data_IF_353936005185
#
_entry.id   IF_353936005185
#
_cell.length_a   1.000
_cell.length_b   1.000
_cell.length_c   1.000
_cell.angle_alpha   90.00
_cell.angle_beta   90.00
_cell.angle_gamma   90.00
#
_symmetry.space_group_name_H-M   'P 1'
#
loop_
_entity.id
_entity.type
_entity.pdbx_description
1 polymer ?
#
# COMPACT_ATOMS: atom_id res chain seq x y z
N UNK A 1 33.31 -32.01 -32.68
CA UNK A 1 32.19 -33.20 -32.77
C UNK A 1 31.16 -32.46 -32.70
N UNK A 2 30.14 -32.04 -33.84
CA UNK A 2 28.75 -31.16 -34.25
C UNK A 2 27.83 -31.91 -34.09
N UNK A 3 26.51 -31.76 -33.06
CA UNK A 3 25.23 -31.76 -33.04
C UNK A 3 24.50 -30.95 -33.46
N UNK A 4 23.75 -29.99 -34.49
CA UNK A 4 22.81 -29.71 -34.34
C UNK A 4 21.61 -30.00 -34.60
N UNK A 5 20.36 -30.07 -33.53
CA UNK A 5 18.96 -30.43 -33.23
C UNK A 5 18.34 -29.54 -34.11
N UNK A 6 18.09 -29.25 -34.97
CA UNK A 6 16.56 -28.59 -35.42
C UNK A 6 15.07 -28.98 -35.48
N UNK A 7 14.30 -28.13 -34.95
CA UNK A 7 13.01 -28.41 -34.86
C UNK A 7 12.14 -27.77 -35.54
N UNK A 8 11.32 -28.27 -36.00
CA UNK A 8 10.54 -27.34 -37.27
C UNK A 8 8.71 -26.97 -36.70
N UNK A 9 8.24 -25.79 -37.69
CA UNK A 9 7.01 -24.82 -37.19
C UNK A 9 6.21 -26.39 -37.74
N UNK A 10 5.39 -26.36 -36.99
CA UNK A 10 3.55 -26.88 -37.18
C UNK A 10 2.46 -25.74 -36.67
N UNK A 11 2.30 -24.91 -38.05
CA UNK A 11 1.50 -23.66 -37.93
C UNK A 11 0.17 -25.36 -38.18
N UNK A 12 -0.54 -25.28 -37.12
CA UNK A 12 -2.45 -24.91 -37.55
C UNK A 12 -3.69 -24.49 -37.12
N UNK A 13 -3.81 -23.62 -38.55
CA UNK A 13 -5.02 -23.20 -38.55
C UNK A 13 -5.87 -23.58 -38.71
N UNK A 14 -7.06 -23.37 -37.81
CA UNK A 14 -8.71 -23.28 -37.58
C UNK A 14 -9.40 -22.02 -37.62
N UNK A 15 -10.07 -21.70 -39.18
CA UNK A 15 -11.24 -21.22 -39.26
C UNK A 15 -12.32 -21.99 -38.67
N UNK A 16 -13.29 -21.05 -38.35
CA UNK A 16 -14.68 -21.28 -38.39
C UNK A 16 -15.51 -20.95 -37.43
N UNK A 17 -16.55 -19.84 -37.15
CA UNK A 17 -17.76 -19.76 -38.38
C UNK A 17 -18.41 -18.92 -37.01
N UNK A 18 -19.09 -17.70 -37.88
CA UNK A 18 -19.94 -16.83 -37.20
C UNK A 18 -20.75 -17.48 -37.36
N UNK A 19 -22.41 -17.12 -36.44
CA UNK A 19 -23.55 -16.92 -35.95
C UNK A 19 -24.19 -16.14 -35.29
N UNK A 20 -25.30 -15.23 -35.97
CA UNK A 20 -25.77 -14.35 -35.64
C UNK A 20 -27.60 -14.52 -34.97
N UNK A 21 -27.98 -14.03 -34.12
CA UNK A 21 -29.44 -14.13 -33.94
C UNK A 21 -29.89 -13.25 -32.64
N UNK A 22 -30.37 -12.18 -33.03
CA UNK A 22 -31.75 -11.64 -33.18
C UNK A 22 -32.33 -11.16 -31.29
N UNK A 23 -32.30 -9.78 -31.31
CA UNK A 23 -32.89 -9.09 -30.77
C UNK A 23 -34.34 -9.78 -30.37
N UNK A 24 -34.48 -9.26 -29.20
CA UNK A 24 -36.64 -8.92 -28.68
C UNK A 24 -36.56 -7.79 -27.17
N UNK A 25 -36.58 -6.81 -28.18
CA UNK A 25 -37.18 -5.59 -27.36
C UNK A 25 -38.92 -6.10 -26.62
N UNK A 26 -38.72 -5.58 -25.25
CA UNK A 26 -40.06 -5.60 -24.62
C UNK A 26 -40.03 -4.68 -23.41
N UNK A 27 -41.19 -3.68 -23.83
CA UNK A 27 -41.29 -2.14 -23.08
C UNK A 27 -42.37 -2.24 -22.01
N UNK A 28 -42.53 -1.36 -21.40
CA UNK A 28 -43.31 -0.64 -20.50
C UNK A 28 -44.31 -1.68 -19.26
N UNK A 29 -44.64 -1.16 -18.02
CA UNK A 29 -45.23 0.21 -17.79
C UNK A 29 -45.06 0.30 -16.48
N UNK A 30 -45.08 1.72 -15.99
CA UNK A 30 -45.27 1.97 -14.55
C UNK A 30 -46.97 2.28 -14.49
N UNK A 31 -47.37 2.18 -13.54
CA UNK A 31 -48.39 3.79 -12.90
C UNK A 31 -48.17 4.18 -11.66
N UNK A 32 -48.71 4.91 -11.68
CA UNK A 32 -48.94 6.44 -10.92
C UNK A 32 -49.40 5.79 -9.21
N UNK A 33 -49.25 7.03 -8.80
CA UNK A 33 -49.63 7.21 -6.95
C UNK A 33 -51.21 7.36 -6.79
N UNK A 34 -50.68 7.34 -5.79
CA UNK A 34 -52.52 7.46 -4.98
C UNK A 34 -51.96 8.17 -3.16
N UNK A 35 -52.67 9.45 -3.43
CA UNK A 35 -52.34 10.14 -1.82
C UNK A 35 -53.50 9.86 -0.93
N UNK A 36 -53.49 9.94 0.09
CA UNK A 36 -54.73 10.92 1.14
C UNK A 36 -53.82 10.47 2.23
N UNK A 37 -53.53 11.83 3.21
CA UNK A 37 -54.61 12.99 3.53
C UNK A 37 -54.83 12.14 5.40
N UNK A 38 -54.16 12.47 6.01
CA UNK A 38 -54.99 13.57 7.14
C UNK A 38 -54.90 12.84 8.38
N UNK A 39 -54.24 13.41 9.88
CA UNK A 39 -55.36 14.26 11.09
C UNK A 39 -54.88 13.27 12.21
N UNK A 40 -54.16 14.25 13.16
CA UNK A 40 -54.24 14.21 13.97
C UNK A 40 -52.70 15.33 15.51
N UNK A 41 -53.07 16.33 15.23
CA UNK A 41 -52.29 17.10 16.77
C UNK A 41 -52.59 16.54 18.18
N UNK A 42 -51.53 15.82 18.81
CA UNK A 42 -51.71 15.67 20.14
C UNK A 42 -50.78 16.76 20.76
N UNK A 43 -51.21 17.31 21.12
CA UNK A 43 -49.79 18.58 22.20
C UNK A 43 -49.91 17.97 23.85
N UNK A 44 -48.70 17.55 24.15
CA UNK A 44 -48.73 17.50 25.27
C UNK A 44 -46.98 18.47 25.70
N UNK A 45 -47.40 19.44 26.15
CA UNK A 45 -46.46 20.07 27.23
C UNK A 45 -45.68 19.39 28.55
N UNK A 46 -44.52 19.17 28.29
CA UNK A 46 -43.67 18.66 28.88
C UNK A 46 -42.00 19.68 29.60
N UNK A 47 -42.13 20.10 30.45
CA UNK A 47 -40.50 20.87 30.58
C UNK A 47 -39.68 20.71 30.04
N UNK A 48 -38.35 21.59 30.39
CA UNK A 48 -37.32 21.08 29.61
C UNK A 48 -36.27 20.81 30.49
N UNK A 49 -36.10 19.08 29.97
CA UNK A 49 -34.97 18.47 30.44
C UNK A 49 -33.52 19.20 29.78
N UNK A 50 -33.10 19.45 30.71
CA UNK A 50 -31.32 20.25 31.09
C UNK A 50 -31.14 18.71 30.49
N UNK A 51 -30.28 18.71 29.17
CA UNK A 51 -29.24 18.08 28.34
C UNK A 51 -28.11 18.62 28.59
N UNK A 52 -27.32 17.81 29.46
CA UNK A 52 -25.70 17.54 29.29
C UNK A 52 -25.47 17.01 28.18
N UNK A 53 -24.79 18.06 27.00
CA UNK A 53 -24.11 18.16 26.20
C UNK A 53 -22.57 17.05 26.48
N UNK A 54 -23.30 16.02 26.49
CA UNK A 54 -21.92 15.28 26.06
C UNK A 54 -21.17 15.18 25.02
N UNK A 55 -20.16 15.73 24.88
CA UNK A 55 -18.83 16.04 24.30
C UNK A 55 -18.77 14.83 23.64
N UNK A 56 -19.12 14.39 22.27
CA UNK A 56 -18.84 13.72 21.74
C UNK A 56 -17.35 14.01 21.12
N UNK A 57 -16.38 13.51 22.00
CA UNK A 57 -15.43 13.70 21.16
C UNK A 57 -15.10 12.96 19.97
N UNK A 58 -15.39 13.30 19.35
CA UNK A 58 -14.35 12.12 17.26
C UNK A 58 -13.37 11.72 17.69
N UNK A 59 -12.82 10.51 17.96
CA UNK A 59 -11.07 10.44 18.02
C UNK A 59 -10.86 11.30 16.39
N UNK A 60 -9.66 12.21 16.85
CA UNK A 60 -9.01 12.92 15.84
C UNK A 60 -8.51 12.31 15.00
N UNK A 61 -8.86 11.41 13.66
CA UNK A 61 -8.20 10.91 12.77
C UNK A 61 -6.60 11.06 12.99
N UNK A 62 -5.61 10.31 13.52
CA UNK A 62 -4.24 11.11 13.88
C UNK A 62 -3.80 11.07 12.29
N UNK A 63 -3.30 11.91 11.78
CA UNK A 63 -2.71 11.88 10.19
C UNK A 63 -1.46 11.30 10.30
N UNK A 64 -1.29 10.40 9.47
CA UNK A 64 0.06 9.38 9.11
C UNK A 64 0.63 9.87 7.91
N UNK A 65 1.63 9.66 7.55
CA UNK A 65 2.64 9.15 6.68
C UNK A 65 3.58 7.61 6.58
N UNK A 66 3.43 6.95 5.75
CA UNK A 66 4.11 6.04 5.03
C UNK A 66 5.66 6.07 5.20
N UNK A 67 6.73 5.86 5.87
CA UNK A 67 8.00 5.75 5.58
C UNK A 67 8.68 4.82 5.64
N UNK A 68 9.36 3.79 4.31
CA UNK A 68 10.02 2.50 3.44
C UNK A 68 11.19 2.15 4.21
N UNK A 69 11.24 1.44 5.07
CA UNK A 69 12.87 1.31 5.46
C UNK A 69 13.13 -0.31 4.45
N UNK A 70 14.46 -0.74 4.83
CA UNK A 70 14.66 -2.00 4.30
C UNK A 70 15.05 -3.24 5.58
N UNK A 71 14.64 -4.39 5.80
CA UNK A 71 14.87 -5.47 6.10
C UNK A 71 14.72 -6.45 5.32
N UNK A 72 15.53 -7.24 5.79
CA UNK A 72 16.17 -8.39 5.11
C UNK A 72 16.30 -8.25 3.49
N UNK A 73 17.14 -7.07 3.27
CA UNK A 73 16.90 -6.61 1.78
C UNK A 73 15.78 -5.84 1.01
N UNK A 74 14.38 -6.12 1.89
CA UNK A 74 13.31 -6.07 0.84
C UNK A 74 12.45 -4.65 2.17
N UNK A 75 11.68 -3.96 1.24
CA UNK A 75 11.12 -2.49 1.63
C UNK A 75 10.02 -3.62 2.31
N UNK A 76 9.82 -2.40 3.73
CA UNK A 76 9.23 -2.73 4.85
C UNK A 76 8.70 -1.10 5.41
N UNK A 77 7.08 -1.07 5.71
CA UNK A 77 6.57 0.12 5.90
C UNK A 77 5.93 -0.04 7.35
N UNK A 78 6.63 1.53 8.02
CA UNK A 78 5.68 2.19 8.88
C UNK A 78 5.31 3.09 8.94
N UNK A 79 4.88 3.62 9.88
CA UNK A 79 3.74 5.02 9.72
C UNK A 79 4.35 5.46 10.93
N UNK A 80 4.01 7.27 10.44
CA UNK A 80 4.67 8.11 11.31
C UNK A 80 3.34 8.82 11.62
N UNK A 81 2.79 9.56 12.49
CA UNK A 81 1.84 10.62 13.05
C UNK A 81 2.80 12.00 12.34
N UNK A 82 2.21 12.79 12.06
CA UNK A 82 2.49 13.90 11.33
C UNK A 82 1.25 15.33 11.67
N UNK A 83 1.79 16.49 11.63
CA UNK A 83 0.73 17.34 11.21
C UNK A 83 0.05 17.37 10.47
N UNK A 84 0.63 17.45 9.02
CA UNK A 84 -0.21 17.50 7.81
C UNK A 84 0.50 16.65 7.27
N UNK A 85 -0.06 15.53 6.36
CA UNK A 85 0.26 14.11 5.65
C UNK A 85 0.95 14.98 4.06
N UNK A 86 1.50 15.17 4.00
CA UNK A 86 2.15 15.75 2.96
C UNK A 86 3.56 15.28 2.43
N UNK A 87 4.15 15.16 1.12
CA UNK A 87 5.30 14.60 0.57
C UNK A 87 6.47 14.97 1.21
N UNK A 88 6.84 16.50 2.10
CA UNK A 88 7.70 17.07 3.08
C UNK A 88 7.53 16.29 4.12
N UNK A 89 6.55 16.03 4.96
CA UNK A 89 6.38 15.28 6.12
C UNK A 89 6.92 13.92 6.02
N UNK A 90 6.42 13.60 4.69
CA UNK A 90 7.24 12.23 4.84
C UNK A 90 8.49 11.83 4.38
N UNK A 91 9.16 12.37 3.65
CA UNK A 91 10.40 12.67 3.29
C UNK A 91 11.49 13.18 4.79
N UNK A 92 11.21 13.98 5.42
CA UNK A 92 11.09 14.05 6.93
C UNK A 92 11.39 13.20 7.76
N UNK A 93 10.09 12.14 7.83
CA UNK A 93 9.77 10.71 8.42
C UNK A 93 11.06 10.09 8.02
N UNK A 94 11.19 9.84 6.64
CA UNK A 94 12.00 8.80 6.26
C UNK A 94 13.41 9.28 6.50
N UNK A 95 14.04 10.33 6.52
CA UNK A 95 14.97 10.63 6.74
C UNK A 95 15.25 11.01 8.12
N UNK A 96 14.71 10.87 8.96
CA UNK A 96 14.65 10.39 10.74
C UNK A 96 14.78 9.38 11.19
N UNK A 97 14.68 8.44 9.62
CA UNK A 97 15.01 6.67 10.11
C UNK A 97 14.49 5.83 10.66
N UNK A 98 14.76 4.68 10.88
CA UNK A 98 14.09 3.48 12.11
C UNK A 98 13.96 3.97 13.57
N UNK A 99 12.99 3.98 14.39
CA UNK A 99 12.92 3.92 15.71
C UNK A 99 14.25 3.22 16.01
N UNK A 100 14.39 3.15 17.57
CA UNK A 100 15.58 2.05 18.28
C UNK A 100 14.95 0.77 18.05
N UNK A 101 13.44 0.80 18.51
CA UNK A 101 12.73 -0.39 18.39
C UNK A 101 12.70 -1.36 17.00
N UNK A 102 12.46 -0.10 15.83
CA UNK A 102 12.38 -1.09 14.65
C UNK A 102 13.75 -1.63 13.57
N UNK A 103 14.95 -0.98 14.81
CA UNK A 103 16.34 -1.33 14.32
C UNK A 103 16.80 -2.00 14.93
N UNK A 104 16.19 -2.53 16.19
CA UNK A 104 16.32 -3.64 17.34
C UNK A 104 15.51 -4.58 16.49
N UNK A 105 14.47 -4.59 15.92
CA UNK A 105 13.74 -5.57 14.84
C UNK A 105 14.37 -6.24 13.63
N UNK A 106 15.41 -5.31 13.65
CA UNK A 106 16.11 -5.63 12.02
C UNK A 106 15.86 -4.80 11.19
N UNK A 107 14.96 -3.52 10.81
CA UNK A 107 14.80 -2.49 9.63
C UNK A 107 16.30 -1.21 10.06
N UNK A 108 16.54 -1.12 8.44
CA UNK A 108 18.24 -0.25 8.72
C UNK A 108 17.31 0.86 7.35
N UNK A 109 18.08 1.69 7.43
CA UNK A 109 18.06 2.92 6.17
C UNK A 109 19.01 2.81 5.17
N UNK A 110 19.63 3.01 4.01
CA UNK A 110 20.23 2.51 3.34
C UNK A 110 20.81 4.46 2.69
N UNK A 111 19.84 5.08 3.24
CA UNK A 111 19.67 7.00 3.09
C UNK A 111 21.51 7.06 3.61
N UNK A 112 22.65 7.79 3.12
CA UNK A 112 23.64 8.38 4.15
C UNK A 112 22.95 8.94 5.45
N UNK A 113 23.80 8.52 5.93
CA UNK A 113 23.33 10.02 7.55
C UNK A 113 24.38 10.88 7.05
N UNK A 114 23.46 12.21 7.82
CA UNK A 114 23.59 13.38 7.63
C UNK A 114 22.65 14.06 5.91
N UNK A 115 21.89 13.29 5.30
CA UNK A 115 21.40 13.57 3.97
C UNK A 115 19.93 14.52 4.83
N UNK A 116 19.94 15.80 4.31
CA UNK A 116 19.05 16.64 4.74
C UNK A 116 18.08 17.05 2.84
N UNK A 117 16.59 17.20 3.56
CA UNK A 117 15.71 17.80 2.97
C UNK A 117 15.91 19.36 2.65
N UNK A 118 16.35 19.69 1.03
CA UNK A 118 16.37 21.16 0.30
C UNK A 118 15.13 21.62 0.40
N UNK A 119 14.35 20.83 -0.35
CA UNK A 119 12.76 20.77 -0.74
C UNK A 119 11.88 20.06 -1.39
N UNK A 120 11.06 20.16 -1.63
CA UNK A 120 9.94 19.15 -2.33
C UNK A 120 9.41 19.85 -3.10
N UNK A 121 8.70 19.72 -4.28
CA UNK A 121 7.95 20.27 -5.03
C UNK A 121 7.16 19.46 -6.40
N UNK A 122 6.03 19.53 -5.87
CA UNK A 122 4.65 18.32 -7.06
C UNK A 122 4.40 19.37 -7.64
N UNK A 123 4.50 18.86 -8.80
CA UNK A 123 3.91 19.22 -10.60
C UNK A 123 3.24 18.53 -11.10
N UNK A 124 1.67 18.23 -11.31
CA UNK A 124 0.99 16.90 -11.83
C UNK A 124 1.30 15.62 -10.98
N UNK A 125 1.48 14.84 -11.64
CA UNK A 125 2.02 13.35 -11.27
C UNK A 125 3.72 13.34 -10.99
N UNK A 126 4.25 13.96 -11.27
CA UNK A 126 5.93 14.28 -10.75
C UNK A 126 6.17 15.19 -9.15
N UNK A 127 7.22 14.24 -8.55
CA UNK A 127 7.42 15.37 -7.29
C UNK A 127 9.18 15.33 -7.96
N UNK A 128 9.64 16.64 -7.40
CA UNK A 128 10.82 16.71 -7.38
C UNK A 128 11.26 17.05 -5.93
N UNK A 129 12.36 15.59 -5.55
CA UNK A 129 13.07 15.99 -4.21
C UNK A 129 14.55 16.48 -4.20
N UNK A 130 14.91 17.42 -3.42
CA UNK A 130 16.13 18.32 -3.64
C UNK A 130 16.58 18.20 -1.79
N UNK A 131 17.48 17.15 -2.02
CA UNK A 131 18.70 16.72 -1.12
C UNK A 131 20.22 17.04 -0.82
N UNK A 132 21.08 17.04 -0.16
CA UNK A 132 22.24 17.34 -0.02
C UNK A 132 23.24 16.52 -0.39
N UNK A 133 23.99 16.98 -1.38
CA UNK A 133 24.87 15.86 -2.05
C UNK A 133 25.57 14.78 -1.18
N UNK A 134 25.40 14.76 -0.18
CA UNK A 134 25.66 13.43 0.64
C UNK A 134 24.77 12.29 0.32
N UNK A 135 23.46 12.64 0.22
CA UNK A 135 22.97 11.26 -0.25
C UNK A 135 23.07 11.11 -1.66
N UNK A 136 24.07 11.38 -2.55
CA UNK A 136 24.47 11.02 -3.21
C UNK A 136 25.79 10.28 -3.22
N UNK A 137 26.24 10.23 -2.21
CA UNK A 137 27.76 9.58 -1.81
C UNK A 137 27.61 8.09 -0.98
N UNK A 138 28.99 7.59 -1.84
CA UNK A 138 29.02 6.38 -0.83
C UNK A 138 28.49 4.93 -1.10
N UNK A 139 28.35 4.45 -0.90
CA UNK A 139 28.05 2.32 -1.11
C UNK A 139 28.00 2.00 -2.08
N UNK A 140 27.88 0.71 -2.20
CA UNK A 140 27.56 0.35 -3.65
C UNK A 140 26.36 -0.24 -4.56
N UNK A 141 26.18 -0.52 -5.63
CA UNK A 141 24.84 -0.62 -6.33
C UNK A 141 24.00 -1.10 -5.49
N UNK A 142 23.31 -2.39 -4.22
CA UNK A 142 22.47 -2.26 -3.14
C UNK A 142 22.25 -1.24 -2.66
N UNK A 143 23.42 -0.17 -2.37
CA UNK A 143 23.18 1.02 -1.29
C UNK A 143 22.55 1.86 -2.08
N UNK A 144 22.69 2.15 -3.18
CA UNK A 144 22.28 3.03 -4.07
C UNK A 144 20.83 2.84 -4.83
N UNK A 145 20.67 1.22 -4.73
CA UNK A 145 19.23 1.05 -5.18
C UNK A 145 18.50 1.17 -4.04
N UNK A 146 18.73 0.64 -2.96
CA UNK A 146 17.80 1.13 -1.74
C UNK A 146 17.45 2.01 -0.82
N UNK A 147 18.20 3.04 -1.16
CA UNK A 147 18.21 4.83 -0.47
C UNK A 147 17.02 5.36 -2.00
N UNK A 148 17.49 4.97 -3.41
CA UNK A 148 16.28 5.29 -4.32
C UNK A 148 15.22 4.62 -4.00
N UNK A 149 14.70 3.45 -3.80
CA UNK A 149 13.69 2.65 -3.45
C UNK A 149 13.12 3.22 -2.08
N UNK A 150 13.58 3.17 -1.22
CA UNK A 150 12.89 4.30 -0.24
C UNK A 150 12.66 5.23 -0.21
N UNK A 151 13.46 6.46 -1.36
CA UNK A 151 12.53 7.77 -1.19
C UNK A 151 11.38 7.42 -2.08
N UNK A 152 11.30 6.25 -2.95
CA UNK A 152 10.68 6.62 -4.57
C UNK A 152 9.35 5.79 -3.94
N UNK A 153 9.26 4.89 -3.24
CA UNK A 153 8.20 4.76 -2.54
C UNK A 153 7.66 5.63 -1.33
N UNK A 154 8.35 6.25 -0.43
CA UNK A 154 7.90 7.39 0.24
C UNK A 154 6.94 8.10 -0.37
N UNK A 155 7.70 8.86 -1.48
CA UNK A 155 7.02 9.88 -2.04
C UNK A 155 5.77 9.67 -3.26
N UNK A 156 5.35 8.07 -3.02
CA UNK A 156 4.70 7.69 -4.10
C UNK A 156 3.97 7.53 -3.51
N UNK A 157 3.56 7.69 -2.14
CA UNK A 157 2.46 7.24 -1.43
C UNK A 157 0.95 7.99 -1.49
N UNK A 158 1.12 9.31 -2.33
CA UNK A 158 0.20 10.17 -2.48
C UNK A 158 -0.72 9.98 -3.51
N UNK A 159 -1.44 10.27 -3.70
CA UNK A 159 -2.91 9.91 -4.82
C UNK A 159 -1.87 11.30 -6.04
N UNK A 160 -1.70 10.62 -7.14
CA UNK A 160 -1.75 11.08 -8.44
C UNK A 160 -0.10 11.25 -8.47
N UNK A 161 0.81 10.77 -6.79
CA UNK A 161 2.30 11.06 -7.66
C UNK A 161 2.59 9.63 -7.87
N UNK A 162 3.23 9.67 -8.96
CA UNK A 162 3.71 8.05 -9.66
C UNK A 162 5.66 8.35 -9.74
N UNK A 163 6.01 9.96 -10.30
CA UNK A 163 7.03 9.74 -10.96
C UNK A 163 7.92 10.71 -10.24
N UNK A 164 9.38 10.49 -9.94
CA UNK A 164 10.02 10.83 -8.70
C UNK A 164 11.39 11.09 -9.50
N UNK A 165 11.73 12.61 -9.33
CA UNK A 165 12.75 13.08 -9.79
C UNK A 165 13.72 14.03 -8.17
N UNK A 166 15.12 13.74 -8.91
CA UNK A 166 16.39 14.26 -7.84
C UNK A 166 16.82 15.24 -7.99
N UNK A 167 17.24 16.20 -7.38
CA UNK A 167 17.99 17.38 -7.09
C UNK A 167 18.99 17.05 -5.90
N UNK A 168 20.01 17.45 -6.31
CA UNK A 168 21.67 18.00 -5.30
C UNK A 168 22.03 19.01 -5.02
N UNK A 169 21.82 19.65 -3.49
CA UNK A 169 22.30 20.55 -3.53
C UNK A 169 21.81 22.20 -4.61
N UNK A 170 20.26 21.70 -4.94
CA UNK A 170 19.31 22.49 -6.16
C UNK A 170 19.76 22.02 -7.53
N UNK A 171 20.67 21.48 -7.58
CA UNK A 171 20.62 20.79 -8.95
C UNK A 171 20.21 19.88 -9.28
N UNK A 172 19.35 19.31 -10.35
CA UNK A 172 18.56 18.60 -11.06
C UNK A 172 19.62 17.48 -11.39
N UNK A 173 19.56 16.24 -11.07
CA UNK A 173 20.53 15.31 -11.15
C UNK A 173 19.89 14.06 -12.24
N UNK A 174 20.28 13.19 -12.92
CA UNK A 174 19.51 12.29 -14.11
C UNK A 174 20.65 10.57 -13.82
N UNK A 175 22.01 11.33 -13.16
CA UNK A 175 22.34 9.80 -12.58
C UNK A 175 23.19 9.66 -11.32
N UNK A 176 22.76 8.93 -10.27
CA UNK A 176 23.77 9.37 -9.14
C UNK A 176 25.03 8.33 -9.32
N UNK A 177 26.02 9.20 -8.85
CA UNK A 177 27.45 9.15 -9.11
C UNK A 177 27.77 7.96 -8.49
N UNK A 178 28.90 7.35 -9.27
CA UNK A 178 29.92 6.00 -9.17
C UNK A 178 29.07 5.37 -9.93
N UNK A 179 27.92 4.71 -9.77
CA UNK A 179 27.03 3.34 -10.12
C UNK A 179 26.28 3.41 -11.53
N UNK A 180 26.21 4.86 -12.02
CA UNK A 180 25.77 5.04 -12.94
C UNK A 180 24.04 5.03 -13.13
N UNK A 181 23.61 4.85 -11.89
CA UNK A 181 21.78 4.48 -11.77
C UNK A 181 21.38 5.89 -12.52
N UNK A 182 20.25 5.12 -13.30
CA UNK A 182 19.54 6.38 -13.97
C UNK A 182 18.79 6.81 -12.91
N UNK A 183 18.09 8.07 -12.78
CA UNK A 183 17.24 8.72 -12.08
C UNK A 183 16.22 9.92 -12.18
N UNK A 184 15.93 9.67 -13.57
CA UNK A 184 15.76 10.82 -14.35
C UNK A 184 14.16 10.39 -14.66
N UNK A 185 13.09 10.56 -13.90
CA UNK A 185 11.65 10.18 -13.66
C UNK A 185 11.49 9.28 -13.27
N UNK A 186 11.78 8.53 -12.43
CA UNK A 186 12.04 7.07 -11.74
C UNK A 186 10.27 6.91 -11.33
N UNK A 187 10.43 5.65 -11.35
CA UNK A 187 8.82 5.09 -10.51
C UNK A 187 9.13 3.93 -9.52
N UNK A 188 8.49 3.62 -8.90
CA UNK A 188 8.19 1.92 -7.90
C UNK A 188 8.75 0.79 -9.19
N UNK A 189 8.11 0.96 -10.27
CA UNK A 189 8.12 0.13 -11.41
C UNK A 189 9.62 0.02 -11.71
N UNK A 190 10.56 1.03 -11.41
CA UNK A 190 11.87 0.69 -11.88
C UNK A 190 12.34 0.36 -10.37
N UNK A 191 12.06 -0.54 -9.15
CA UNK A 191 12.46 -1.06 -7.99
C UNK A 191 11.82 -1.73 -7.46
N UNK A 192 11.41 -3.15 -8.58
CA UNK A 192 10.35 -3.68 -7.95
C UNK A 192 10.91 -5.42 -7.28
N UNK A 193 12.28 -5.42 -7.17
CA UNK A 193 13.06 -6.16 -7.10
C UNK A 193 13.43 -5.71 -5.17
N UNK A 194 13.12 -4.35 -5.16
CA UNK A 194 13.37 -4.00 -3.54
C UNK A 194 12.23 -4.64 -2.96
N UNK A 195 10.94 -4.71 -3.46
CA UNK A 195 9.78 -4.88 -3.01
C UNK A 195 9.45 -6.41 -2.42
N UNK A 196 8.67 -6.73 -1.26
CA UNK A 196 8.21 -8.38 -1.39
C UNK A 196 7.03 -8.53 -2.39
N UNK A 197 7.10 -9.45 -2.78
CA UNK A 197 6.20 -9.68 -3.62
C UNK A 197 4.72 -9.65 -3.28
N UNK A 198 4.32 -9.12 -1.59
CA UNK A 198 3.17 -8.89 -0.97
C UNK A 198 4.02 -7.77 -0.01
N UNK A 199 3.37 -6.70 -0.31
CA UNK A 199 3.92 -5.51 0.65
C UNK A 199 2.63 -4.65 1.67
N UNK A 200 2.05 -5.06 2.81
CA UNK A 200 1.50 -4.30 3.53
C UNK A 200 1.51 -2.73 3.59
N UNK A 201 0.73 -2.44 3.17
CA UNK A 201 0.65 -0.72 3.37
C UNK A 201 0.18 -0.21 4.39
N UNK A 202 -1.26 -0.93 5.05
CA UNK A 202 -2.15 -0.71 5.54
C UNK A 202 -2.98 -2.15 6.52
N UNK A 203 -2.76 -2.24 7.37
CA UNK A 203 -2.66 -1.41 8.76
C UNK A 203 -1.15 -1.47 8.87
N UNK A 204 -0.70 -0.25 9.31
CA UNK A 204 1.02 -0.19 9.45
C UNK A 204 1.54 -0.07 11.14
N UNK A 205 2.67 -0.87 11.67
CA UNK A 205 3.07 -1.28 12.47
C UNK A 205 2.70 -0.48 13.54
N UNK A 206 2.01 -0.69 14.84
CA UNK A 206 1.50 -0.57 16.00
C UNK A 206 0.14 0.50 15.56
N UNK A 207 -0.57 0.62 14.50
CA UNK A 207 -1.58 1.42 14.12
C UNK A 207 -2.60 0.71 15.32
N UNK A 208 -3.06 1.75 15.67
CA UNK A 208 -4.85 1.56 16.37
C UNK A 208 -5.65 1.70 15.26
N UNK A 209 -6.16 0.10 15.35
CA UNK A 209 -7.38 0.46 14.10
C UNK A 209 -8.99 0.22 14.52
N UNK A 210 -10.16 0.44 13.83
CA UNK A 210 -11.01 -0.34 14.25
C UNK A 210 -11.68 -2.03 13.20
N UNK A 211 -12.58 -2.21 13.63
CA UNK A 211 -13.02 -3.01 12.95
C UNK A 211 -14.10 -2.43 12.21
N UNK A 212 -14.17 -3.28 11.05
CA UNK A 212 -13.44 -4.28 10.34
C UNK A 212 -12.23 -3.89 9.56
N UNK A 213 -11.69 -4.65 10.18
CA UNK A 213 -10.26 -4.27 9.74
C UNK A 213 -9.67 -4.11 8.56
N UNK A 214 -9.48 -2.65 7.96
CA UNK A 214 -9.02 -2.78 6.57
C UNK A 214 -7.46 -3.19 6.42
N UNK A 215 -7.27 -4.21 5.40
CA UNK A 215 -5.79 -4.40 4.75
C UNK A 215 -5.79 -3.74 2.93
N UNK A 216 -4.88 -3.13 3.16
CA UNK A 216 -4.23 -2.30 1.77
C UNK A 216 -2.77 -2.43 1.40
N UNK A 217 -2.45 -2.36 0.30
CA UNK A 217 -0.99 -2.61 -0.19
C UNK A 217 -1.20 -3.28 -1.81
N UNK A 218 0.13 -3.38 -2.20
CA UNK A 218 0.61 -4.02 -3.39
C UNK A 218 1.30 -5.56 -3.38
N UNK A 219 0.73 -6.17 -4.47
CA UNK A 219 1.42 -7.66 -4.42
C UNK A 219 1.46 -7.69 -6.12
N UNK A 220 2.77 -9.15 -6.08
CA UNK A 220 2.64 -9.16 -7.36
C UNK A 220 3.10 -11.34 -7.40
N UNK A 221 1.63 -11.78 -6.47
CA UNK A 221 1.48 -12.64 -6.45
C UNK A 221 1.00 -13.87 -7.74
N UNK A 222 0.49 -15.20 -7.66
CA UNK A 222 -0.20 -15.89 -8.46
C UNK A 222 -1.50 -15.64 -8.78
N UNK A 223 -2.03 -15.50 -9.61
CA UNK A 223 -3.52 -15.43 -9.75
C UNK A 223 -3.98 -14.28 -9.15
N UNK A 224 -2.93 -12.87 -8.94
CA UNK A 224 -3.07 -11.99 -8.24
C UNK A 224 -3.99 -12.19 -6.69
N UNK A 225 -3.87 -13.38 -6.19
CA UNK A 225 -4.11 -13.68 -4.87
C UNK A 225 -3.53 -13.67 -3.70
N UNK A 226 -3.86 -12.83 -2.69
CA UNK A 226 -2.98 -12.28 -1.41
C UNK A 226 -3.69 -12.83 -0.49
N UNK A 227 -3.57 -13.87 0.75
CA UNK A 227 -3.86 -14.69 1.63
C UNK A 227 -3.51 -13.69 2.91
N UNK A 228 -4.49 -13.65 3.88
CA UNK A 228 -4.15 -13.15 5.32
C UNK A 228 -4.73 -13.96 6.34
N UNK A 229 -3.68 -13.59 7.51
CA UNK A 229 -4.29 -14.24 8.69
C UNK A 229 -4.50 -13.05 9.65
N UNK A 230 -5.02 -13.09 10.29
CA UNK A 230 -5.09 -12.26 11.97
C UNK A 230 -4.96 -13.54 13.25
N UNK A 231 -3.99 -13.16 13.71
CA UNK A 231 -3.34 -13.56 14.33
C UNK A 231 -3.61 -12.76 15.97
N UNK A 232 -4.03 -13.44 17.25
CA UNK A 232 -4.20 -12.76 18.63
C UNK A 232 -3.05 -13.25 19.37
N UNK A 233 -3.05 -12.71 20.47
CA UNK A 233 -1.81 -13.17 21.94
C UNK A 233 -1.67 -14.55 21.63
N UNK A 234 -0.15 -14.99 21.56
CA UNK A 234 0.06 -16.64 21.79
C UNK A 234 0.29 -17.11 20.10
N UNK A 235 -0.07 -16.68 19.22
CA UNK A 235 -0.31 -16.81 18.02
C UNK A 235 -1.67 -17.44 17.21
N UNK A 236 -2.78 -17.57 18.39
CA UNK A 236 -3.74 -18.19 18.03
C UNK A 236 -4.61 -17.50 16.68
N UNK A 237 -5.12 -17.85 15.79
CA UNK A 237 -5.44 -18.21 14.61
C UNK A 237 -6.94 -17.51 14.95
N UNK A 238 -6.79 -16.18 14.67
CA UNK A 238 -8.70 -15.43 14.84
C UNK A 238 -9.42 -15.21 13.69
N UNK A 239 -8.89 -15.21 13.02
CA UNK A 239 -9.13 -14.79 11.15
C UNK A 239 -8.39 -15.27 10.26
N UNK A 240 -8.85 -16.19 8.91
CA UNK A 240 -7.96 -16.37 7.52
C UNK A 240 -8.91 -15.86 6.80
N UNK A 241 -8.09 -15.70 5.56
CA UNK A 241 -8.95 -15.97 3.93
C UNK A 241 -7.89 -15.32 2.90
N UNK A 242 -8.38 -15.11 1.70
CA UNK A 242 -7.97 -14.32 0.99
C UNK A 242 -8.73 -13.06 0.55
N UNK A 243 -7.98 -12.30 -0.14
CA UNK A 243 -8.25 -10.87 -1.35
C UNK A 243 -7.76 -11.19 -2.37
N UNK A 244 -8.49 -10.43 -3.62
CA UNK A 244 -7.58 -10.73 -5.04
C UNK A 244 -7.02 -9.01 -5.00
N UNK A 245 -6.01 -8.76 -5.32
CA UNK A 245 -5.38 -7.71 -5.86
C UNK A 245 -6.07 -7.48 -7.64
N UNK A 246 -5.22 -6.13 -8.32
CA UNK A 246 -6.20 -5.82 -9.45
C UNK A 246 -4.95 -6.55 -10.51
N UNK A 247 -4.22 -7.05 -10.36
CA UNK A 247 -2.90 -7.50 -10.73
C UNK A 247 -2.31 -8.51 -10.38
N UNK A 248 -1.57 -9.78 -11.39
CA UNK A 248 -0.78 -10.47 -10.78
C UNK A 248 -0.03 -11.23 -11.58
N UNK A 249 0.92 -12.31 -11.17
CA UNK A 249 1.19 -13.28 -12.22
C UNK A 249 2.03 -12.46 -12.85
N UNK A 250 3.32 -11.72 -12.55
CA UNK A 250 4.44 -11.36 -13.01
C UNK A 250 4.13 -9.49 -13.47
N UNK A 251 2.53 -8.85 -12.68
CA UNK A 251 2.25 -7.85 -12.62
C UNK A 251 1.94 -7.27 -11.39
N UNK A 252 2.53 -6.03 -10.82
CA UNK A 252 1.78 -5.38 -9.81
C UNK A 252 0.63 -4.71 -9.70
N UNK A 253 -0.18 -5.74 -8.63
CA UNK A 253 -1.69 -5.23 -8.63
C UNK A 253 -1.60 -4.16 -7.14
N UNK A 254 -2.84 -3.74 -6.90
CA UNK A 254 -3.45 -2.92 -5.75
C UNK A 254 -4.15 -4.12 -4.92
N UNK A 255 -4.31 -4.12 -3.73
CA UNK A 255 -5.64 -4.97 -2.78
C UNK A 255 -5.72 -3.49 -1.70
N UNK A 256 -6.87 -3.97 -1.48
CA UNK A 256 -7.91 -2.70 -0.50
C UNK A 256 -9.14 -3.71 -0.28
N UNK A 257 -9.14 -4.07 0.94
CA UNK A 257 -10.26 -5.14 1.67
C UNK A 257 -10.29 -4.67 2.96
N UNK A 258 -11.88 -4.64 3.44
CA UNK A 258 -12.17 -4.81 4.51
C UNK A 258 -12.63 -6.71 5.16
N UNK A 259 -12.15 -7.24 6.24
CA UNK A 259 -11.66 -8.25 6.78
C UNK A 259 -12.91 -8.42 7.15
N UNK A 260 -13.57 -9.79 7.30
CA UNK A 260 -14.96 -9.74 8.37
C UNK A 260 -14.51 -9.61 10.15
N UNK A 261 -15.22 -9.32 10.26
CA UNK A 261 -15.35 -8.98 12.06
C UNK A 261 -14.58 -10.48 12.83
N UNK A 262 -13.81 -9.66 13.45
CA UNK A 262 -13.57 -10.77 14.36
C UNK A 262 -14.27 -11.26 15.53
N UNK A 263 -13.90 -12.29 16.57
CA UNK A 263 -15.03 -12.79 17.07
C UNK A 263 -14.99 -11.80 18.28
N UNK A 264 -16.18 -11.42 19.01
CA UNK A 264 -16.62 -10.84 19.97
C UNK A 264 -15.49 -11.09 21.35
N UNK A 265 -15.47 -9.53 21.65
CA UNK A 265 -14.51 -9.53 22.89
C UNK A 265 -13.12 -9.39 22.84
N UNK A 266 -12.81 -9.65 21.15
CA UNK A 266 -11.42 -9.76 20.93
C UNK A 266 -10.55 -8.27 21.07
N UNK A 267 -9.26 -8.22 22.07
CA UNK A 267 -8.77 -6.74 22.12
C UNK A 267 -7.20 -7.63 21.78
N UNK A 268 -6.66 -6.31 21.58
CA UNK A 268 -5.30 -6.16 20.70
C UNK A 268 -4.13 -6.24 22.03
N UNK A 269 -3.12 -6.67 21.77
CA UNK A 269 -2.01 -6.22 20.33
C UNK A 269 -2.61 -7.75 19.35
N UNK A 270 -2.77 -7.24 18.06
CA UNK A 270 -3.33 -8.50 16.82
C UNK A 270 -1.94 -8.60 16.13
N UNK A 271 -1.29 -9.80 15.52
CA UNK A 271 -0.28 -9.44 14.25
C UNK A 271 -1.70 -9.45 13.05
N UNK A 272 -1.34 -9.08 12.33
CA UNK A 272 -1.83 -9.17 10.84
C UNK A 272 -0.75 -9.54 10.01
N UNK A 273 -1.30 -10.40 9.32
CA UNK A 273 -0.12 -11.34 8.07
C UNK A 273 -0.75 -11.30 6.70
N UNK A 274 0.00 -10.80 5.68
CA UNK A 274 -0.26 -11.01 4.50
C UNK A 274 0.92 -11.81 3.54
N UNK A 275 0.16 -12.91 2.80
CA UNK A 275 1.36 -13.46 2.10
C UNK A 275 1.04 -14.06 0.46
N UNK A 276 1.64 -14.87 0.03
CA UNK A 276 1.35 -15.52 -1.10
C UNK A 276 1.80 -17.33 -0.78
N UNK A 277 1.36 -18.14 -1.38
CA UNK A 277 1.48 -19.74 -0.87
C UNK A 277 2.68 -20.04 -1.73
N UNK A 278 3.22 -20.73 -1.09
CA UNK A 278 3.92 -21.53 -2.16
C UNK A 278 3.11 -22.35 -3.00
N UNK A 279 3.37 -22.42 -4.59
CA UNK A 279 2.59 -23.37 -4.91
C UNK A 279 2.99 -24.92 -5.07
N UNK A 280 4.12 -25.17 -4.27
CA UNK A 280 4.71 -26.34 -4.36
C UNK A 280 4.16 -27.15 -2.99
N UNK A 281 3.98 -26.15 -2.00
CA UNK A 281 4.18 -26.82 -0.70
C UNK A 281 3.11 -26.22 0.14
N UNK A 282 2.41 -24.86 -0.71
CA UNK A 282 1.11 -24.45 0.15
C UNK A 282 1.56 -23.49 1.39
N UNK A 283 2.45 -23.66 1.46
CA UNK A 283 3.25 -22.72 3.24
C UNK A 283 3.33 -21.33 2.55
N UNK A 284 2.81 -20.46 3.79
CA UNK A 284 3.13 -18.78 3.18
C UNK A 284 4.68 -18.62 2.69
N UNK A 285 4.37 -17.66 1.56
CA UNK A 285 5.99 -17.52 1.70
C UNK A 285 5.95 -15.55 1.05
N UNK A 286 6.66 -14.64 0.88
CA UNK A 286 6.69 -13.34 0.56
C UNK A 286 5.97 -12.86 2.00
N UNK A 287 6.03 -13.56 3.02
CA UNK A 287 5.17 -12.85 4.35
C UNK A 287 5.46 -11.04 4.86
N UNK A 288 4.20 -10.30 4.57
CA UNK A 288 4.36 -9.46 5.52
C UNK A 288 3.15 -8.74 6.48
N UNK A 289 3.99 -8.67 8.25
CA UNK A 289 3.24 -8.47 8.66
C UNK A 289 3.97 -7.28 9.43
N UNK A 290 2.42 -7.40 10.10
CA UNK A 290 2.60 -5.87 11.14
C UNK A 290 1.90 -5.98 12.52
N UNK A 291 2.47 -5.41 13.69
CA UNK A 291 1.21 -5.68 15.28
C UNK A 291 0.45 -4.35 14.74
N UNK A 292 -0.54 -4.68 14.93
CA UNK A 292 -1.59 -3.82 15.64
C UNK A 292 -2.41 -3.56 17.18
N UNK A 293 -2.88 -2.40 17.47
CA UNK A 293 -3.89 -2.61 18.13
C UNK A 293 -5.61 -2.12 18.03
N UNK A 294 -6.20 -2.80 18.65
CA UNK A 294 -8.03 -2.41 18.63
C UNK A 294 -8.49 -1.45 19.81
#
# INVERSE_FOLDING_TARGET
MRLRQRWSLGITLCLFGAACGSSSTSSSTSPAATTVADTSVVTTDRAPATSDAATSTTPSQRKSVLAYFLMSEKLHVVGRIVDTPDATAAVKALLAGPSSEEAAAGMVTLIPQGTELLGVTVTGHEVRVDLTGVFGSGGGSMSVLGRLAQMVFTLTQFDGIDTVRFSLDGAPITQITGEGVGVDGVTRATFTDMAPLVLLEHPYHDETVSQPIRIAGRSNTFEATVYYEVLGVGGAKLLEGYVMATAGTGEWGTFDARLASLPAGTKGPLQVRVFDRSAETGEPVSVSEVRINL
#
